data_IF_076875203354
#
_entry.id   IF_076875203354
#
_cell.length_a   1.000
_cell.length_b   1.000
_cell.length_c   1.000
_cell.angle_alpha   90.00
_cell.angle_beta   90.00
_cell.angle_gamma   90.00
#
_symmetry.space_group_name_H-M   'P 1'
#
loop_
_entity.id
_entity.type
_entity.pdbx_description
1 polymer ?
#
# COMPACT_ATOMS: atom_id res chain seq x y z
N UNK A 1 -1.37 17.70 -25.13
CA UNK A 1 -0.21 16.58 -24.55
C UNK A 1 0.22 17.32 -23.33
N UNK A 2 -0.55 17.42 -22.21
CA UNK A 2 -0.38 18.61 -21.30
C UNK A 2 1.19 17.95 -20.44
N UNK A 3 2.18 19.34 -20.45
CA UNK A 3 3.47 19.21 -20.21
C UNK A 3 3.36 18.28 -18.63
N UNK A 4 4.37 18.11 -18.47
CA UNK A 4 5.24 17.75 -16.91
C UNK A 4 5.60 19.32 -16.44
N UNK A 5 4.37 19.75 -15.82
CA UNK A 5 4.83 20.90 -14.74
C UNK A 5 5.01 20.29 -13.71
N UNK A 6 6.44 19.98 -13.48
CA UNK A 6 7.66 20.20 -12.41
C UNK A 6 8.60 20.13 -12.99
N UNK A 7 9.45 21.54 -13.33
CA UNK A 7 11.08 22.11 -13.47
C UNK A 7 11.01 23.03 -12.90
N UNK A 8 10.74 23.88 -11.88
CA UNK A 8 10.87 24.74 -10.98
C UNK A 8 12.47 23.61 -10.56
N UNK A 9 13.74 24.29 -10.62
CA UNK A 9 15.02 23.88 -10.23
C UNK A 9 14.95 24.61 -8.73
N UNK A 10 15.08 23.28 -7.50
CA UNK A 10 15.38 23.62 -6.12
C UNK A 10 13.84 23.29 -5.32
N UNK A 11 13.21 23.03 -5.69
CA UNK A 11 11.67 22.35 -5.07
C UNK A 11 12.07 20.84 -5.08
N UNK A 12 11.67 20.33 -3.67
CA UNK A 12 11.93 18.85 -3.42
C UNK A 12 9.95 18.42 -3.82
N UNK A 13 9.82 17.45 -4.45
CA UNK A 13 8.48 17.09 -4.88
C UNK A 13 8.03 16.43 -3.34
N UNK A 14 6.92 16.62 -3.31
CA UNK A 14 5.49 16.59 -2.09
C UNK A 14 6.09 15.03 -2.18
N UNK A 15 6.10 14.09 -0.82
CA UNK A 15 5.71 12.52 -1.40
C UNK A 15 4.63 11.88 -0.96
N UNK A 16 4.46 11.32 -2.32
CA UNK A 16 2.88 10.45 -2.74
C UNK A 16 2.44 9.24 -1.63
N UNK A 17 1.57 8.73 -1.56
CA UNK A 17 1.15 7.47 -0.87
C UNK A 17 0.50 7.29 -1.90
N UNK A 18 0.01 5.87 -1.92
CA UNK A 18 -1.07 5.15 -2.66
C UNK A 18 -2.30 4.74 -2.00
N UNK A 19 -3.52 4.82 -2.39
CA UNK A 19 -4.37 4.92 -2.13
C UNK A 19 -4.73 3.19 -1.85
N UNK A 20 -4.54 2.25 -1.17
CA UNK A 20 -5.23 0.71 -1.14
C UNK A 20 -6.25 0.54 -1.66
N UNK A 21 -7.51 0.85 -1.77
CA UNK A 21 -8.68 1.11 -2.40
C UNK A 21 -8.63 1.40 -3.62
N UNK A 22 -8.82 2.65 -4.35
CA UNK A 22 -8.43 3.20 -5.44
C UNK A 22 -7.40 3.02 -6.64
N UNK A 23 -6.18 2.56 -5.56
CA UNK A 23 -4.41 2.39 -5.98
C UNK A 23 -4.32 3.67 -7.28
N UNK A 24 -5.10 4.97 -7.03
CA UNK A 24 -4.70 6.52 -7.21
C UNK A 24 -3.32 7.08 -6.44
N UNK A 25 -2.00 7.79 -7.04
CA UNK A 25 -1.61 7.86 -5.89
C UNK A 25 -2.20 9.82 -5.21
N UNK A 26 -1.90 9.34 -3.75
CA UNK A 26 -2.57 10.78 -3.27
C UNK A 26 -1.70 11.29 -2.22
N UNK A 27 -1.37 12.65 -2.03
CA UNK A 27 -0.35 13.33 -0.87
C UNK A 27 -0.37 12.92 0.03
N UNK A 28 0.65 12.56 0.92
CA UNK A 28 1.08 12.31 1.86
C UNK A 28 0.04 12.49 2.82
N UNK A 29 -0.08 13.97 3.06
CA UNK A 29 -0.55 15.02 3.82
C UNK A 29 -1.92 14.56 3.91
N UNK A 30 -3.00 13.88 2.86
CA UNK A 30 -4.46 14.00 2.74
C UNK A 30 -4.98 13.19 4.13
N UNK A 31 -6.06 13.36 4.71
CA UNK A 31 -6.45 12.25 5.67
C UNK A 31 -7.25 11.16 4.88
N UNK A 32 -7.82 11.75 3.70
CA UNK A 32 -9.00 11.31 2.44
C UNK A 32 -8.56 10.78 1.49
N UNK A 33 -8.78 10.06 0.36
CA UNK A 33 -8.54 9.98 -0.74
C UNK A 33 -9.37 11.23 -1.72
N UNK A 34 -8.90 12.10 -2.77
CA UNK A 34 -9.31 13.00 -3.52
C UNK A 34 -9.95 12.24 -4.46
N UNK A 35 -10.30 11.06 -4.69
CA UNK A 35 -10.86 10.25 -5.80
C UNK A 35 -11.78 9.08 -5.47
N UNK A 36 -11.35 8.61 -4.31
CA UNK A 36 -12.38 7.64 -4.13
C UNK A 36 -13.46 8.46 -2.53
N UNK A 37 -12.89 9.25 -2.19
CA UNK A 37 -13.52 9.09 -0.56
C UNK A 37 -13.16 8.62 0.77
N UNK A 38 -12.04 7.78 0.40
CA UNK A 38 -11.83 6.79 1.40
C UNK A 38 -11.06 7.15 2.80
N UNK A 39 -10.91 6.69 3.60
CA UNK A 39 -10.08 7.46 4.78
C UNK A 39 -8.95 6.44 4.59
N UNK A 40 -7.56 7.02 4.38
CA UNK A 40 -6.44 6.66 3.79
C UNK A 40 -5.65 5.62 4.85
N UNK A 41 -5.67 7.04 6.19
CA UNK A 41 -5.39 6.03 7.90
C UNK A 41 -6.01 4.61 7.86
N UNK A 42 -7.07 4.38 7.93
CA UNK A 42 -8.19 3.53 7.70
C UNK A 42 -7.50 1.80 6.83
N UNK A 43 -7.24 2.43 5.44
CA UNK A 43 -7.12 1.81 4.37
C UNK A 43 -5.67 1.35 4.53
N UNK A 44 -4.21 1.86 5.36
CA UNK A 44 -3.24 1.59 5.62
C UNK A 44 -3.33 0.52 6.59
N UNK A 45 -3.86 0.72 7.26
CA UNK A 45 -4.12 -0.35 8.96
C UNK A 45 -4.72 -1.58 8.34
N UNK A 46 -5.71 -1.70 7.91
CA UNK A 46 -6.38 -2.84 7.26
C UNK A 46 -5.49 -3.48 6.01
N UNK A 47 -4.29 -2.65 5.64
CA UNK A 47 -3.59 -3.21 4.79
C UNK A 47 -2.48 -3.91 5.12
N UNK A 48 -2.15 -3.34 6.45
CA UNK A 48 -1.16 -4.10 7.14
C UNK A 48 -1.57 -5.34 7.76
N UNK A 49 -2.74 -5.19 8.68
CA UNK A 49 -3.43 -6.35 9.07
C UNK A 49 -3.66 -8.00 8.18
N UNK A 50 -4.01 -7.27 6.63
CA UNK A 50 -3.57 -8.50 5.75
C UNK A 50 -2.89 -8.89 5.46
N UNK A 51 -1.69 -7.88 5.43
CA UNK A 51 -0.46 -8.55 4.79
C UNK A 51 0.34 -9.81 6.09
N UNK A 52 -0.08 -8.94 7.40
CA UNK A 52 0.36 -10.40 8.41
C UNK A 52 -0.34 -11.19 8.38
N UNK A 53 -2.07 -11.42 7.96
CA UNK A 53 -2.81 -12.74 8.04
C UNK A 53 -2.03 -13.10 6.88
N UNK A 54 -1.62 -12.98 5.61
CA UNK A 54 -0.58 -13.52 4.77
C UNK A 54 0.41 -14.35 4.62
N UNK A 55 1.23 -13.55 5.91
CA UNK A 55 2.50 -14.06 6.15
C UNK A 55 2.64 -15.38 7.16
N UNK A 56 1.37 -15.00 8.05
CA UNK A 56 0.70 -16.32 8.63
C UNK A 56 0.31 -17.49 8.51
N UNK A 57 -0.63 -17.46 7.37
CA UNK A 57 -0.98 -18.19 6.25
C UNK A 57 -0.03 -19.04 5.76
N UNK A 58 1.24 -18.36 5.31
CA UNK A 58 2.18 -18.87 4.25
C UNK A 58 3.40 -19.49 5.04
N UNK A 59 3.42 -18.95 5.93
CA UNK A 59 4.19 -20.24 7.21
C UNK A 59 4.05 -20.97 7.84
N UNK A 60 2.38 -21.52 7.93
CA UNK A 60 1.76 -22.64 8.18
C UNK A 60 1.43 -23.46 7.01
N UNK A 61 1.57 -22.89 5.75
CA UNK A 61 1.34 -23.75 4.77
C UNK A 61 2.94 -24.07 4.18
N UNK A 62 3.97 -23.88 4.96
CA UNK A 62 4.96 -24.26 4.86
C UNK A 62 5.66 -25.17 5.41
N UNK A 63 5.45 -24.59 6.47
CA UNK A 63 5.36 -26.10 7.73
C UNK A 63 4.61 -27.43 7.61
N UNK A 64 3.29 -27.15 6.88
CA UNK A 64 2.82 -28.07 6.57
C UNK A 64 3.02 -29.24 5.23
N UNK A 65 3.69 -28.48 4.65
CA UNK A 65 4.72 -28.96 3.23
C UNK A 65 5.47 -29.70 3.57
N UNK A 66 6.35 -28.99 4.28
CA UNK A 66 7.57 -29.55 5.17
C UNK A 66 7.60 -30.91 5.89
N UNK A 67 6.30 -30.78 6.69
CA UNK A 67 5.74 -32.18 7.65
C UNK A 67 5.19 -33.46 6.91
N UNK A 68 4.87 -33.22 5.09
CA UNK A 68 4.38 -33.78 4.93
C UNK A 68 5.69 -34.40 3.82
N UNK A 69 6.91 -33.86 4.11
CA UNK A 69 7.89 -34.69 2.72
C UNK A 69 8.47 -35.04 3.53
N UNK A 70 8.61 -35.08 5.23
CA UNK A 70 9.60 -35.82 5.81
C UNK A 70 8.89 -37.11 6.29
N UNK A 71 7.38 -37.40 6.23
CA UNK A 71 7.17 -38.80 6.79
C UNK A 71 6.66 -39.50 5.81
#
# INVERSE_FOLDING_TARGET
MAEHANREPGRIPVPLRLCRACRQFVRIENADCDFCGADLEALEIAHAEAVTAMRVAGDALRAALEGRLRG
#
